data_IF_851345968612
#
_entry.id   IF_851345968612
#
_cell.length_a   1.000
_cell.length_b   1.000
_cell.length_c   1.000
_cell.angle_alpha   90.00
_cell.angle_beta   90.00
_cell.angle_gamma   90.00
#
_symmetry.space_group_name_H-M   'P 1'
#
loop_
_entity.id
_entity.type
_entity.pdbx_description
1 polymer ?
#
# COMPACT_ATOMS: atom_id res chain seq x y z
N UNK A 1 -17.99 35.61 15.67
CA UNK A 1 -17.16 35.24 15.01
C UNK A 1 -15.62 35.06 14.62
N UNK A 2 -14.97 34.56 16.06
CA UNK A 2 -13.94 34.45 15.99
C UNK A 2 -13.62 32.29 15.74
N UNK A 3 -14.44 32.16 16.52
CA UNK A 3 -14.49 30.83 16.81
C UNK A 3 -15.01 30.29 15.87
N UNK A 4 -15.54 30.58 14.82
CA UNK A 4 -16.08 30.06 13.26
C UNK A 4 -14.84 29.94 12.48
N UNK A 5 -13.97 31.30 12.72
CA UNK A 5 -12.96 31.17 11.47
C UNK A 5 -11.58 30.39 12.17
N UNK A 6 -11.86 30.02 13.56
CA UNK A 6 -10.65 29.35 14.04
C UNK A 6 -11.47 28.01 13.79
N UNK A 7 -12.37 27.09 13.98
CA UNK A 7 -13.04 26.05 13.40
C UNK A 7 -13.18 25.81 11.60
N UNK A 8 -13.04 26.92 10.90
CA UNK A 8 -12.49 26.80 9.66
C UNK A 8 -11.23 26.31 9.18
N UNK A 9 -10.09 27.26 10.26
CA UNK A 9 -9.11 27.29 10.09
C UNK A 9 -8.49 25.10 10.15
N UNK A 10 -8.75 24.45 11.38
CA UNK A 10 -8.78 23.72 11.71
C UNK A 10 -9.19 22.35 11.00
N UNK A 11 -10.65 22.78 10.07
CA UNK A 11 -11.46 21.83 8.68
C UNK A 11 -10.13 22.13 7.73
N UNK A 12 -9.51 23.05 7.35
CA UNK A 12 -8.70 23.16 6.17
C UNK A 12 -7.62 22.82 6.66
N UNK A 13 -6.82 22.81 7.79
CA UNK A 13 -6.03 21.89 8.32
C UNK A 13 -5.79 20.43 8.03
N UNK A 14 -7.14 20.01 8.24
CA UNK A 14 -7.35 18.25 8.28
C UNK A 14 -7.46 18.02 6.65
N UNK A 15 -7.79 18.61 5.59
CA UNK A 15 -7.58 18.75 4.20
C UNK A 15 -6.65 18.96 3.76
N UNK A 16 -5.59 19.50 4.24
CA UNK A 16 -3.76 19.48 3.81
C UNK A 16 -3.23 18.60 4.80
N UNK A 17 -3.67 18.21 5.18
CA UNK A 17 -3.14 16.75 5.76
C UNK A 17 -3.41 15.79 4.94
N UNK A 18 -4.81 15.70 4.96
CA UNK A 18 -5.40 14.39 4.35
C UNK A 18 -4.29 14.57 2.49
N UNK A 19 -4.41 15.50 2.23
CA UNK A 19 -3.14 15.78 0.71
C UNK A 19 -2.21 14.94 1.19
N UNK A 20 -1.51 15.52 1.69
CA UNK A 20 0.15 14.81 2.13
C UNK A 20 0.17 13.73 2.09
N UNK A 21 -0.63 12.87 3.29
CA UNK A 21 -1.18 11.95 3.59
C UNK A 21 -1.51 11.14 1.71
N UNK A 22 -1.95 11.41 1.11
CA UNK A 22 -2.24 10.25 -0.34
C UNK A 22 -1.00 11.30 -1.09
N UNK A 23 -0.06 12.05 -1.13
CA UNK A 23 1.16 12.58 -1.72
C UNK A 23 2.35 11.38 -1.78
N UNK A 24 2.12 11.05 0.16
CA UNK A 24 3.05 9.69 0.81
C UNK A 24 2.73 9.14 -0.09
N UNK A 25 1.24 8.10 -0.13
CA UNK A 25 1.26 6.80 -0.83
C UNK A 25 1.70 6.77 -2.53
N UNK A 26 1.01 8.33 -2.89
CA UNK A 26 1.30 8.33 -4.68
C UNK A 26 2.71 8.09 -4.98
N UNK A 27 3.87 8.88 -4.24
CA UNK A 27 5.25 8.81 -4.50
C UNK A 27 5.61 7.28 -3.29
N UNK A 28 5.18 6.56 -2.59
CA UNK A 28 5.58 5.45 -2.40
C UNK A 28 6.35 4.88 -3.16
N UNK A 29 6.11 4.13 -4.73
CA UNK A 29 6.01 3.29 -5.60
C UNK A 29 8.03 4.14 -5.67
N UNK A 30 7.92 5.32 -5.89
CA UNK A 30 8.95 6.44 -6.46
C UNK A 30 10.22 6.06 -5.62
N UNK A 31 11.94 5.78 -6.29
CA UNK A 31 12.62 6.02 -5.59
C UNK A 31 13.18 7.28 -5.43
N UNK A 32 12.79 7.90 -5.48
CA UNK A 32 13.39 9.54 -5.74
C UNK A 32 13.49 9.87 -4.67
N UNK A 33 15.50 10.43 -4.35
CA UNK A 33 15.69 10.18 -3.32
C UNK A 33 17.70 10.81 -3.76
N UNK A 34 18.04 10.94 -2.37
CA UNK A 34 19.24 11.46 -2.33
C UNK A 34 20.48 10.15 -1.63
N UNK A 35 21.13 9.17 -2.45
CA UNK A 35 22.07 8.47 -2.28
C UNK A 35 23.42 9.59 -1.63
N UNK A 36 23.72 8.80 -0.14
CA UNK A 36 25.02 9.06 0.46
C UNK A 36 26.06 7.98 0.62
N UNK A 37 27.19 8.70 0.03
CA UNK A 37 28.37 7.25 0.09
C UNK A 37 28.94 7.30 0.87
N UNK A 38 28.88 7.62 2.36
CA UNK A 38 29.69 7.20 3.29
C UNK A 38 31.18 5.99 3.09
N UNK A 39 32.11 5.99 3.68
CA UNK A 39 33.10 5.00 3.50
C UNK A 39 32.28 3.29 4.07
N UNK A 40 32.04 3.29 4.63
CA UNK A 40 30.99 2.55 5.19
C UNK A 40 29.62 1.83 4.17
N UNK A 41 29.30 2.14 3.55
CA UNK A 41 28.56 2.12 2.22
C UNK A 41 29.46 1.61 1.15
N UNK A 42 30.71 1.79 1.01
CA UNK A 42 31.47 0.72 0.22
C UNK A 42 31.88 -0.59 0.46
N UNK A 43 31.74 -1.55 -0.37
CA UNK A 43 31.96 -2.89 -0.13
C UNK A 43 33.30 -3.25 -1.34
N UNK A 44 34.95 -3.40 -1.06
CA UNK A 44 35.96 -3.45 -1.67
C UNK A 44 35.68 -2.51 -2.71
N UNK A 45 35.63 -1.25 -2.07
CA UNK A 45 35.91 0.57 -3.07
C UNK A 45 34.32 0.14 -4.30
N UNK A 46 33.72 -0.77 -4.37
CA UNK A 46 32.31 -0.80 -5.23
C UNK A 46 31.07 0.13 -3.59
N UNK A 47 30.48 1.25 -5.18
CA UNK A 47 29.33 1.00 -3.99
C UNK A 47 27.97 0.56 -3.70
N UNK A 48 27.92 0.63 -2.62
CA UNK A 48 26.79 -1.09 -2.06
C UNK A 48 25.02 -0.09 -1.54
N UNK A 49 24.15 -0.01 -2.68
CA UNK A 49 22.91 1.04 -2.37
C UNK A 49 22.46 0.10 -1.27
N UNK A 50 22.86 -1.02 -0.73
CA UNK A 50 21.26 -1.33 0.85
C UNK A 50 22.43 -0.78 1.80
N UNK A 51 23.58 -0.48 1.59
CA UNK A 51 23.76 0.51 2.61
C UNK A 51 24.34 2.00 2.61
N UNK A 52 23.48 2.27 1.62
CA UNK A 52 24.01 3.87 1.45
C UNK A 52 22.72 4.18 2.10
N UNK A 53 23.10 4.93 3.68
CA UNK A 53 22.21 6.18 3.78
C UNK A 53 21.28 7.05 2.36
N UNK A 54 20.19 6.80 2.67
CA UNK A 54 19.54 7.76 1.61
C UNK A 54 17.68 8.49 1.95
N UNK A 55 17.91 9.50 1.50
CA UNK A 55 17.20 10.32 1.71
C UNK A 55 16.21 10.47 0.66
N UNK A 56 14.71 9.76 0.94
CA UNK A 56 14.01 9.93 -0.24
C UNK A 56 12.06 11.18 0.31
N UNK A 57 12.06 10.85 -1.30
CA UNK A 57 10.82 12.23 -1.07
C UNK A 57 9.69 11.82 0.00
N UNK A 58 9.84 10.47 -0.13
CA UNK A 58 8.75 9.78 0.12
C UNK A 58 8.91 10.03 2.09
N UNK A 59 9.89 10.04 2.60
CA UNK A 59 10.75 10.31 4.31
C UNK A 59 10.08 11.61 4.20
N UNK A 60 10.89 12.91 3.52
CA UNK A 60 10.56 14.38 3.65
C UNK A 60 9.42 14.48 3.47
N UNK A 61 8.02 13.31 3.04
CA UNK A 61 6.56 13.53 3.23
C UNK A 61 6.17 13.42 4.41
N UNK A 62 6.92 11.86 4.69
CA UNK A 62 6.47 11.64 6.16
C UNK A 62 6.51 12.43 7.26
N UNK A 63 7.91 12.49 7.97
CA UNK A 63 8.29 14.04 8.16
C UNK A 63 7.46 15.47 8.39
N UNK A 64 7.15 15.81 7.24
CA UNK A 64 6.36 16.74 6.99
C UNK A 64 4.86 16.71 7.44
N UNK A 65 4.23 15.45 6.98
CA UNK A 65 2.96 15.05 7.67
C UNK A 65 2.78 14.75 9.10
N UNK A 66 3.54 14.49 9.81
CA UNK A 66 4.29 14.17 11.61
C UNK A 66 4.27 15.55 12.46
N UNK A 67 4.93 16.22 11.66
CA UNK A 67 4.81 17.76 12.09
C UNK A 67 3.45 18.28 12.11
N UNK A 68 3.38 18.60 10.69
CA UNK A 68 1.62 18.77 10.40
C UNK A 68 1.16 18.43 11.18
N UNK A 69 0.23 17.17 11.16
CA UNK A 69 -0.54 16.36 12.15
C UNK A 69 -0.13 17.14 13.52
N UNK A 70 0.97 17.34 13.63
CA UNK A 70 1.24 17.24 15.69
C UNK A 70 0.83 18.67 15.77
N UNK A 71 1.14 19.76 14.74
CA UNK A 71 0.81 21.10 15.20
C UNK A 71 -0.36 21.43 15.22
N UNK A 72 -1.18 20.73 14.34
CA UNK A 72 -2.36 20.97 14.10
C UNK A 72 -3.43 20.43 15.58
N UNK A 73 -2.84 19.55 16.10
CA UNK A 73 -3.54 18.75 17.61
C UNK A 73 -3.13 19.80 18.38
N UNK A 74 -2.07 20.01 18.47
CA UNK A 74 -1.43 21.46 19.52
C UNK A 74 -2.39 22.56 19.25
N UNK A 75 -2.47 23.05 18.28
CA UNK A 75 -3.15 24.45 17.81
C UNK A 75 -4.87 23.74 18.17
N UNK A 76 -5.41 22.97 17.84
CA UNK A 76 -6.81 22.08 18.25
C UNK A 76 -7.29 22.42 19.58
N UNK A 77 -6.15 21.78 20.26
CA UNK A 77 -5.96 21.77 22.25
C UNK A 77 -5.80 23.01 22.80
N UNK A 78 -5.19 24.21 22.40
CA UNK A 78 -5.14 25.37 22.61
C UNK A 78 -6.48 26.03 22.38
N UNK A 79 -6.77 25.89 21.37
CA UNK A 79 -8.03 26.54 21.12
C UNK A 79 -9.26 26.13 22.00
N UNK A 80 -9.30 24.75 22.16
CA UNK A 80 -10.03 24.35 22.97
C UNK A 80 -9.84 23.94 24.49
N UNK A 81 -8.96 25.09 24.75
CA UNK A 81 -8.32 25.07 26.17
C UNK A 81 -9.72 25.76 27.37
N UNK A 82 -10.45 26.01 27.26
CA UNK A 82 -11.51 26.70 27.77
C UNK A 82 -12.40 26.20 28.20
N UNK A 83 -12.97 24.83 27.85
CA UNK A 83 -13.78 23.59 28.26
C UNK A 83 -13.52 22.35 28.34
N UNK A 84 -13.38 21.75 29.43
CA UNK A 84 -13.67 20.36 30.42
C UNK A 84 -12.63 19.74 30.40
N UNK A 85 -11.70 19.67 31.59
CA UNK A 85 -11.33 18.39 32.17
C UNK A 85 -11.95 17.47 32.58
N UNK A 86 -12.71 16.61 31.69
CA UNK A 86 -12.99 15.11 31.85
C UNK A 86 -12.08 14.40 31.25
N UNK A 87 -11.42 13.69 32.16
CA UNK A 87 -10.22 12.52 32.64
C UNK A 87 -11.15 11.18 32.16
N UNK A 88 -11.60 10.55 31.20
CA UNK A 88 -11.86 9.32 30.43
C UNK A 88 -10.66 8.57 31.13
N UNK A 89 -10.99 7.83 31.71
CA UNK A 89 -10.23 6.49 32.15
C UNK A 89 -9.89 5.90 30.91
N UNK A 90 -8.93 6.16 30.11
CA UNK A 90 -8.78 5.13 28.95
C UNK A 90 -8.12 4.02 29.67
N UNK A 91 -9.02 2.66 29.21
CA UNK A 91 -8.25 1.25 29.77
C UNK A 91 -6.62 1.46 29.42
N UNK A 92 -6.05 1.64 30.78
CA UNK A 92 -4.49 1.51 30.84
C UNK A 92 -3.60 0.37 30.73
N UNK A 93 -4.15 -1.08 30.56
CA UNK A 93 -3.90 -2.42 31.40
C UNK A 93 -2.78 -2.29 29.85
N UNK A 94 -3.27 -2.68 28.86
CA UNK A 94 -2.87 -3.15 27.11
C UNK A 94 -2.13 -2.26 26.69
N UNK A 95 -2.29 -0.74 27.10
CA UNK A 95 -1.45 0.10 26.55
C UNK A 95 0.10 0.46 27.07
N UNK A 96 0.19 -0.09 28.28
CA UNK A 96 1.61 -0.38 29.20
C UNK A 96 2.33 -1.27 28.21
N UNK A 97 1.85 -2.71 28.40
CA UNK A 97 2.56 -3.42 27.76
C UNK A 97 3.20 -3.25 26.52
N UNK A 98 2.06 -2.66 25.81
CA UNK A 98 2.83 -2.71 24.23
C UNK A 98 3.79 -1.49 24.25
N UNK A 99 3.85 -0.34 24.71
CA UNK A 99 5.04 0.38 25.10
C UNK A 99 6.12 -0.60 26.13
N UNK A 100 6.33 -1.09 27.04
CA UNK A 100 6.86 -2.10 27.54
C UNK A 100 7.68 -3.01 26.56
N UNK A 101 6.75 -3.78 25.75
CA UNK A 101 7.20 -4.60 24.12
C UNK A 101 7.81 -3.72 22.97
N UNK A 102 7.06 -2.57 22.82
CA UNK A 102 8.09 -1.61 21.54
C UNK A 102 9.50 -1.08 22.64
N UNK A 103 9.58 -0.36 24.13
CA UNK A 103 10.63 -0.29 24.90
C UNK A 103 11.99 -1.27 24.58
N UNK A 104 11.20 -2.44 24.76
CA UNK A 104 12.23 -3.79 24.81
C UNK A 104 12.81 -4.11 23.27
N UNK A 105 11.72 -3.94 22.41
CA UNK A 105 12.12 -4.57 21.11
C UNK A 105 13.18 -3.61 20.68
N UNK A 106 13.04 -1.95 20.95
CA UNK A 106 13.71 -0.82 20.95
C UNK A 106 15.50 -1.19 20.94
N UNK A 107 15.41 -1.69 22.79
CA UNK A 107 16.56 -1.89 22.90
C UNK A 107 17.14 -2.73 22.76
N UNK A 108 16.50 -4.09 22.48
CA UNK A 108 17.37 -5.06 21.36
C UNK A 108 17.61 -4.90 20.31
N UNK A 109 17.11 -3.80 19.76
CA UNK A 109 17.99 -3.30 18.18
C UNK A 109 18.77 -2.55 18.99
N UNK A 110 19.26 -1.90 19.50
CA UNK A 110 20.33 -0.98 19.88
C UNK A 110 21.27 -1.77 19.97
N UNK A 111 21.38 -2.98 21.17
CA UNK A 111 22.31 -3.68 21.69
C UNK A 111 22.86 -4.66 19.85
N UNK A 112 21.96 -4.89 19.28
CA UNK A 112 22.41 -5.60 18.20
C UNK A 112 23.34 -4.22 17.02
N UNK A 113 22.83 -3.51 16.85
CA UNK A 113 23.34 -2.04 16.69
C UNK A 113 24.98 -1.99 16.94
N UNK A 114 25.08 -1.93 18.18
CA UNK A 114 26.29 -2.03 19.23
C UNK A 114 27.46 -3.08 18.36
N UNK A 115 26.87 -3.80 18.37
CA UNK A 115 27.64 -5.43 18.41
C UNK A 115 27.75 -5.47 16.87
N UNK A 116 27.00 -4.79 15.77
CA UNK A 116 27.01 -4.89 14.13
C UNK A 116 28.63 -4.93 13.77
N UNK A 117 28.51 -5.57 12.35
CA UNK A 117 29.63 -5.03 11.37
C UNK A 117 29.89 -3.61 11.09
N UNK A 118 28.97 -3.50 10.74
CA UNK A 118 28.69 -2.18 10.70
C UNK A 118 27.51 -1.03 10.96
N UNK A 119 27.98 -1.01 12.41
CA UNK A 119 27.22 -0.04 13.42
C UNK A 119 26.43 1.33 12.67
N UNK A 120 26.99 2.30 11.86
CA UNK A 120 26.36 3.21 11.25
C UNK A 120 25.11 3.03 10.59
N UNK A 121 25.03 1.90 9.73
CA UNK A 121 24.04 1.45 8.75
C UNK A 121 23.21 0.88 9.54
N UNK A 122 23.12 0.47 10.60
CA UNK A 122 22.31 0.28 11.73
C UNK A 122 21.57 1.56 12.58
N UNK A 123 22.50 2.79 12.60
CA UNK A 123 21.70 3.26 13.04
C UNK A 123 20.69 3.76 12.20
N UNK A 124 21.22 4.19 11.03
CA UNK A 124 20.10 4.57 10.08
C UNK A 124 18.86 3.95 9.68
N UNK A 125 19.49 2.28 9.75
CA UNK A 125 18.49 1.76 10.05
C UNK A 125 17.27 1.47 10.99
N UNK A 126 17.51 1.98 12.25
CA UNK A 126 16.73 2.37 13.60
C UNK A 126 15.81 3.72 12.86
N UNK A 127 16.60 4.87 12.50
CA UNK A 127 16.02 5.69 12.21
C UNK A 127 14.79 5.67 11.49
N UNK A 128 14.77 4.74 10.15
CA UNK A 128 13.99 3.99 8.93
C UNK A 128 12.72 2.94 9.65
N UNK A 129 12.95 2.52 10.74
CA UNK A 129 11.61 1.50 11.68
C UNK A 129 11.42 2.62 12.31
N UNK A 130 11.62 3.87 12.52
CA UNK A 130 11.18 4.98 13.74
C UNK A 130 10.28 5.23 12.93
N UNK A 131 10.79 6.17 11.70
CA UNK A 131 9.88 6.35 10.56
C UNK A 131 8.75 5.76 10.55
N UNK A 132 8.67 4.26 9.94
CA UNK A 132 7.83 3.85 9.81
C UNK A 132 6.63 3.55 10.91
N UNK A 133 7.41 3.25 11.68
CA UNK A 133 6.35 3.25 13.08
C UNK A 133 5.83 4.16 13.48
N UNK A 134 6.08 5.74 13.48
CA UNK A 134 5.32 6.66 13.89
C UNK A 134 3.91 7.08 12.59
N UNK A 135 4.86 6.91 11.26
CA UNK A 135 3.79 6.60 10.31
C UNK A 135 2.45 5.93 10.15
N UNK A 136 2.88 4.76 10.70
CA UNK A 136 1.99 3.33 10.68
C UNK A 136 0.74 4.06 12.15
N UNK A 137 1.43 4.40 13.02
CA UNK A 137 0.68 5.17 14.42
C UNK A 137 -0.21 5.86 13.45
N UNK A 138 0.03 7.47 13.06
CA UNK A 138 -0.63 7.73 11.95
C UNK A 138 -1.62 7.55 11.24
N UNK A 139 -1.56 6.11 10.73
CA UNK A 139 -2.26 5.62 9.95
C UNK A 139 -3.62 5.34 10.80
N UNK A 140 -3.42 4.19 11.41
CA UNK A 140 -4.09 3.64 12.36
C UNK A 140 -5.20 4.52 13.07
N UNK A 141 -4.88 5.80 13.17
CA UNK A 141 -5.53 6.59 14.10
C UNK A 141 -6.37 7.81 13.07
N UNK A 142 -5.93 7.42 11.61
CA UNK A 142 -7.32 8.27 10.94
C UNK A 142 -8.20 7.32 9.93
N UNK A 143 -9.26 8.10 10.08
CA UNK A 143 -10.24 7.37 9.46
C UNK A 143 -10.23 7.86 7.78
N UNK A 144 -9.35 7.15 7.42
CA UNK A 144 -9.21 6.76 5.81
C UNK A 144 -10.05 5.89 4.77
N UNK A 145 -10.95 6.49 3.94
CA UNK A 145 -11.78 5.74 3.21
C UNK A 145 -10.84 4.33 1.97
N UNK A 146 -10.89 3.44 2.32
CA UNK A 146 -9.58 2.22 1.91
C UNK A 146 -10.42 2.13 0.30
N UNK A 147 -11.28 2.78 -0.36
CA UNK A 147 -11.45 2.90 -1.85
C UNK A 147 -10.84 4.08 -2.52
N UNK A 148 -10.43 5.71 -1.17
CA UNK A 148 -9.42 6.02 -1.78
C UNK A 148 -7.85 5.70 -1.65
N UNK A 149 -7.91 4.83 -0.90
CA UNK A 149 -6.12 4.26 -0.89
C UNK A 149 -5.84 3.61 -2.04
N UNK A 150 -6.52 2.69 -2.09
CA UNK A 150 -6.58 1.73 -3.67
C UNK A 150 -6.63 3.06 -4.99
N UNK A 151 -7.37 3.88 -4.86
CA UNK A 151 -7.35 4.94 -6.21
C UNK A 151 -6.03 5.36 -6.39
N UNK A 152 -5.32 5.74 -5.08
CA UNK A 152 -4.17 6.50 -5.04
C UNK A 152 -2.86 5.04 -5.34
N UNK A 153 -3.26 3.95 -5.43
CA UNK A 153 -2.31 2.77 -5.59
C UNK A 153 -2.69 2.42 -6.78
N UNK A 154 -3.70 2.41 -7.60
CA UNK A 154 -3.84 1.88 -9.18
C UNK A 154 -3.12 3.89 -10.12
N UNK A 155 -3.14 4.41 -9.55
CA UNK A 155 -2.02 5.73 -10.34
C UNK A 155 -0.41 4.51 -10.14
N UNK A 156 -0.20 4.79 -9.37
CA UNK A 156 1.06 3.86 -9.17
C UNK A 156 1.49 2.38 -9.31
N UNK A 157 0.78 1.48 -9.28
CA UNK A 157 0.74 0.70 -10.54
C UNK A 157 0.20 0.88 -11.84
N UNK A 158 0.03 1.27 -12.32
CA UNK A 158 0.10 1.92 -13.98
C UNK A 158 1.04 2.53 -14.38
N UNK A 159 1.48 3.69 -13.28
CA UNK A 159 3.00 4.34 -13.91
C UNK A 159 4.37 3.36 -13.65
N UNK A 160 4.22 2.64 -12.41
CA UNK A 160 5.45 1.42 -12.71
C UNK A 160 4.89 0.25 -13.40
N UNK A 161 4.24 0.01 -14.00
CA UNK A 161 3.97 -1.38 -14.80
C UNK A 161 3.75 -0.76 -15.95
N UNK A 162 3.85 0.40 -16.52
CA UNK A 162 4.23 1.09 -17.83
C UNK A 162 5.61 1.18 -18.38
N UNK A 163 6.42 2.01 -17.19
CA UNK A 163 8.10 2.22 -16.75
C UNK A 163 8.60 0.36 -16.97
N UNK A 164 7.86 -0.25 -16.79
CA UNK A 164 8.49 -1.91 -16.63
C UNK A 164 8.74 -2.39 -17.94
N UNK A 165 7.44 -2.03 -18.49
CA UNK A 165 6.75 -2.91 -20.08
C UNK A 165 7.80 -1.83 -20.73
N UNK A 166 7.91 -0.77 -20.78
CA UNK A 166 8.84 0.16 -21.47
C UNK A 166 10.73 -0.20 -21.54
N UNK A 167 11.24 -0.72 -19.98
CA UNK A 167 12.54 -0.38 -19.88
C UNK A 167 12.47 -2.45 -20.33
N UNK A 168 11.31 -3.01 -20.48
CA UNK A 168 11.75 -4.69 -20.86
C UNK A 168 11.63 -4.53 -22.71
N UNK A 169 11.66 -3.63 -23.23
CA UNK A 169 11.10 -3.41 -24.75
C UNK A 169 12.62 -2.96 -25.31
N UNK A 170 12.84 -2.12 -24.50
CA UNK A 170 14.16 -0.86 -24.78
C UNK A 170 15.40 -2.26 -24.09
N UNK A 171 15.33 -2.96 -23.41
CA UNK A 171 16.68 -3.89 -22.56
C UNK A 171 17.52 -2.72 -21.94
N UNK A 172 17.25 -1.78 -21.42
CA UNK A 172 17.47 -0.96 -20.72
C UNK A 172 16.84 0.15 -20.09
N UNK A 173 17.10 1.04 -18.90
CA UNK A 173 16.29 2.23 -18.61
C UNK A 173 15.83 3.13 -19.94
N UNK A 174 14.86 3.74 -19.32
CA UNK A 174 14.25 4.73 -19.88
C UNK A 174 14.75 5.79 -19.86
N UNK A 175 15.61 6.54 -19.11
CA UNK A 175 16.03 7.76 -18.94
C UNK A 175 15.17 9.07 -18.88
N UNK A 176 16.09 10.16 -19.21
CA UNK A 176 14.69 11.29 -18.85
C UNK A 176 14.61 12.04 -17.84
N UNK A 177 12.94 11.83 -18.17
CA UNK A 177 11.91 11.87 -17.11
C UNK A 177 12.02 11.41 -16.00
N UNK A 178 12.06 10.11 -16.56
CA UNK A 178 12.16 8.77 -15.45
C UNK A 178 12.97 9.00 -13.94
N UNK A 179 14.44 9.34 -14.44
CA UNK A 179 15.27 9.73 -13.85
C UNK A 179 14.84 10.38 -12.40
N UNK A 180 14.00 11.31 -12.73
CA UNK A 180 13.26 12.33 -11.76
C UNK A 180 12.10 11.68 -10.86
N UNK A 181 12.22 10.63 -11.23
CA UNK A 181 11.19 9.35 -10.60
C UNK A 181 11.54 8.68 -9.33
N UNK A 182 13.20 8.51 -9.71
CA UNK A 182 13.69 6.98 -8.99
C UNK A 182 14.36 6.21 -9.88
N UNK A 183 14.03 6.19 -11.52
CA UNK A 183 14.72 5.28 -12.68
C UNK A 183 16.26 5.52 -12.60
N UNK A 184 16.89 4.11 -12.27
CA UNK A 184 18.34 3.82 -12.39
C UNK A 184 18.76 4.14 -13.98
N UNK A 185 19.84 4.35 -14.16
CA UNK A 185 20.63 4.00 -15.45
C UNK A 185 21.55 3.00 -15.58
N UNK A 186 21.08 2.06 -16.42
CA UNK A 186 21.56 0.63 -16.59
C UNK A 186 20.75 -0.12 -17.83
N UNK A 187 21.62 -1.12 -17.95
CA UNK A 187 21.22 -1.72 -19.70
C UNK A 187 21.56 -3.32 -19.17
N UNK A 188 21.08 -3.97 -19.89
CA UNK A 188 21.03 -5.57 -20.10
C UNK A 188 22.20 -6.15 -20.03
N UNK A 189 23.43 -5.49 -20.21
CA UNK A 189 24.85 -5.29 -19.89
C UNK A 189 25.36 -5.18 -18.70
N UNK A 190 24.88 -4.14 -18.12
CA UNK A 190 25.50 -3.66 -16.68
C UNK A 190 25.87 -4.44 -15.61
N UNK A 191 27.07 -5.05 -15.40
CA UNK A 191 27.24 -6.01 -14.57
C UNK A 191 26.64 -6.12 -13.34
N UNK A 192 26.04 -7.27 -12.74
CA UNK A 192 25.44 -6.90 -11.48
C UNK A 192 24.17 -6.84 -11.70
N UNK A 193 23.41 -6.53 -13.04
CA UNK A 193 22.21 -6.39 -13.22
C UNK A 193 21.13 -7.97 -13.24
N UNK A 194 19.62 -7.74 -13.10
CA UNK A 194 19.00 -8.96 -12.79
C UNK A 194 18.56 -9.67 -14.04
N UNK A 195 19.22 -10.51 -14.96
CA UNK A 195 18.66 -10.59 -16.35
C UNK A 195 17.80 -12.45 -16.08
N UNK A 196 17.09 -12.65 -16.80
CA UNK A 196 16.72 -13.93 -17.22
C UNK A 196 17.22 -14.57 -18.37
N UNK A 197 17.52 -15.63 -17.91
CA UNK A 197 17.74 -16.33 -19.30
C UNK A 197 16.55 -17.41 -20.01
N UNK A 198 16.68 -17.07 -21.54
CA UNK A 198 15.38 -17.63 -21.80
C UNK A 198 15.97 -17.95 -23.51
N UNK A 199 16.46 -19.18 -23.98
CA UNK A 199 16.85 -20.11 -24.48
C UNK A 199 17.78 -19.62 -24.85
N UNK A 200 18.92 -19.25 -23.64
CA UNK A 200 20.10 -18.65 -24.04
C UNK A 200 20.43 -17.43 -23.84
N UNK A 201 19.36 -16.50 -24.48
CA UNK A 201 19.36 -15.44 -24.57
C UNK A 201 18.90 -14.75 -23.30
N UNK A 202 19.97 -13.89 -23.16
CA UNK A 202 20.06 -12.70 -21.47
C UNK A 202 18.85 -11.99 -21.88
N UNK A 203 17.82 -11.84 -21.12
CA UNK A 203 16.98 -10.58 -20.66
C UNK A 203 16.32 -9.98 -19.94
N UNK A 204 16.71 -8.73 -19.78
CA UNK A 204 16.41 -8.06 -19.16
C UNK A 204 14.91 -8.09 -17.83
N UNK A 205 15.40 -8.47 -16.65
CA UNK A 205 14.05 -7.61 -16.10
C UNK A 205 13.85 -6.86 -15.86
N UNK A 206 12.74 -5.86 -15.90
CA UNK A 206 12.42 -4.79 -15.67
C UNK A 206 12.07 -4.82 -13.80
N UNK A 207 13.07 -3.42 -13.80
CA UNK A 207 13.23 -2.38 -12.27
C UNK A 207 11.71 -1.99 -11.83
N UNK A 208 11.50 -1.16 -13.07
CA UNK A 208 10.54 0.47 -12.58
C UNK A 208 11.06 1.07 -12.37
N UNK A 209 10.76 1.98 -11.10
CA UNK A 209 11.71 2.62 -10.07
C UNK A 209 12.68 1.81 -9.12
N UNK A 210 12.13 0.91 -8.66
CA UNK A 210 12.61 -0.14 -7.97
C UNK A 210 14.01 -0.10 -7.99
N UNK A 211 14.87 -1.24 -6.74
CA UNK A 211 15.86 -1.06 -6.91
C UNK A 211 16.34 -3.10 -7.59
N UNK A 212 15.23 -3.45 -7.39
CA UNK A 212 15.13 -5.16 -8.12
C UNK A 212 13.42 -5.05 -8.47
N UNK A 213 14.28 -6.23 -9.67
CA UNK A 213 12.74 -6.70 -9.81
C UNK A 213 11.71 -7.04 -9.24
N UNK A 214 12.20 -7.95 -7.66
CA UNK A 214 11.69 -8.66 -7.24
C UNK A 214 11.15 -7.76 -6.11
N UNK A 215 11.67 -7.07 -5.73
CA UNK A 215 10.86 -5.39 -5.05
C UNK A 215 9.51 -4.70 -5.71
N UNK A 216 9.42 -4.62 -7.01
CA UNK A 216 8.54 -4.11 -8.06
C UNK A 216 7.42 -5.41 -8.00
N UNK A 217 7.83 -6.33 -7.87
CA UNK A 217 7.05 -7.54 -7.77
C UNK A 217 6.24 -7.71 -6.41
N UNK A 218 7.26 -7.20 -5.44
CA UNK A 218 6.49 -7.50 -3.96
C UNK A 218 5.16 -5.90 -4.12
N UNK A 219 5.72 -5.00 -4.57
CA UNK A 219 4.94 -4.16 -4.59
C UNK A 219 3.70 -4.33 -5.33
N UNK A 220 3.79 -4.35 -6.60
CA UNK A 220 2.63 -4.75 -7.77
C UNK A 220 1.73 -6.02 -6.59
N UNK A 221 2.04 -6.87 -5.90
CA UNK A 221 1.03 -8.22 -4.98
C UNK A 221 0.50 -6.83 -4.29
N UNK A 222 0.95 -6.28 -3.53
CA UNK A 222 0.60 -5.52 -2.58
C UNK A 222 -0.49 -4.58 -2.98
N UNK A 223 -0.46 -3.77 -3.90
CA UNK A 223 -1.10 -2.54 -4.70
C UNK A 223 -2.14 -3.14 -5.17
N UNK A 224 -1.49 -3.99 -6.01
CA UNK A 224 -2.81 -5.05 -6.94
C UNK A 224 -4.04 -5.18 -5.98
N UNK A 225 -3.60 -6.55 -4.87
CA UNK A 225 -4.77 -6.49 -3.83
C UNK A 225 -5.35 -5.46 -3.04
N UNK A 226 -4.98 -4.42 -2.78
CA UNK A 226 -5.42 -3.61 -2.51
C UNK A 226 -6.67 -2.79 -3.96
N UNK A 227 -6.02 -2.61 -4.82
CA UNK A 227 -7.24 -2.27 -5.93
C UNK A 227 -8.21 -3.32 -6.24
N UNK A 228 -7.92 -4.72 -6.52
CA UNK A 228 -8.94 -5.54 -6.53
C UNK A 228 -9.81 -5.85 -5.55
N UNK A 229 -9.42 -5.52 -4.02
CA UNK A 229 -10.26 -5.67 -3.09
C UNK A 229 -11.32 -4.34 -3.30
N UNK A 230 -11.07 -3.11 -3.98
CA UNK A 230 -11.80 -1.98 -3.96
C UNK A 230 -13.05 -1.76 -5.34
N UNK A 231 -12.45 -3.05 -6.12
CA UNK A 231 -13.60 -2.90 -7.49
C UNK A 231 -14.30 -3.15 -6.88
N UNK A 232 -15.44 -2.07 -7.28
CA UNK A 232 -17.57 -2.29 -6.87
C UNK A 232 -18.15 -2.10 -8.33
N UNK A 233 -19.06 -2.04 -7.96
CA UNK A 233 -19.99 -1.92 -9.53
C UNK A 233 -21.05 -0.94 -9.50
N UNK A 234 -20.67 -0.23 -8.71
CA UNK A 234 -21.16 1.33 -8.00
C UNK A 234 -20.68 2.43 -8.56
N UNK A 235 -19.39 2.35 -9.18
CA UNK A 235 -18.24 3.34 -9.22
C UNK A 235 -18.56 3.96 -10.36
N UNK A 236 -18.35 5.15 -10.56
CA UNK A 236 -17.94 5.24 -11.84
C UNK A 236 -17.30 4.79 -13.33
N UNK A 237 -17.74 4.85 -14.21
CA UNK A 237 -16.87 4.32 -15.30
C UNK A 237 -15.26 4.14 -15.34
N UNK A 238 -14.82 5.62 -15.30
CA UNK A 238 -13.84 6.19 -15.54
C UNK A 238 -12.56 5.11 -14.70
N UNK A 239 -13.12 5.44 -12.88
CA UNK A 239 -12.85 4.69 -11.87
C UNK A 239 -12.88 3.05 -11.92
N UNK A 240 -13.57 2.65 -12.29
CA UNK A 240 -13.64 1.06 -12.86
C UNK A 240 -12.51 0.52 -13.80
N UNK A 241 -12.39 2.02 -15.02
CA UNK A 241 -11.47 1.40 -16.04
C UNK A 241 -10.30 1.63 -15.65
N UNK A 242 -9.67 2.55 -14.74
CA UNK A 242 -8.46 3.03 -14.33
C UNK A 242 -7.70 1.53 -13.58
N UNK A 243 -9.03 1.37 -12.58
CA UNK A 243 -8.43 0.36 -11.43
C UNK A 243 -8.32 -0.90 -11.98
N UNK A 244 -9.31 -1.83 -13.19
CA UNK A 244 -9.23 -2.56 -13.91
C UNK A 244 -7.90 -2.76 -14.96
N UNK A 245 -7.76 -1.21 -15.41
CA UNK A 245 -6.29 -1.41 -16.23
C UNK A 245 -4.91 -1.52 -15.66
N UNK A 246 -4.67 -0.59 -14.20
CA UNK A 246 -4.23 -1.37 -13.11
C UNK A 246 -4.01 -2.79 -12.84
N UNK A 247 -4.65 -3.73 -12.83
CA UNK A 247 -4.65 -4.87 -12.53
C UNK A 247 -4.23 -5.60 -14.05
N UNK A 248 -4.70 -5.26 -15.44
CA UNK A 248 -4.31 -6.18 -16.53
C UNK A 248 -2.68 -5.96 -16.72
N UNK A 249 -2.48 -4.36 -16.50
CA UNK A 249 -1.21 -3.84 -16.94
C UNK A 249 -0.09 -4.37 -15.97
N UNK A 250 -0.74 -4.47 -14.98
CA UNK A 250 0.02 -4.84 -13.53
C UNK A 250 0.36 -6.44 -13.55
N UNK A 251 -0.42 -6.67 -13.75
CA UNK A 251 -0.39 -8.59 -14.35
C UNK A 251 0.59 -8.65 -15.03
N UNK A 252 0.64 -8.01 -16.55
CA UNK A 252 1.80 -7.73 -17.50
C UNK A 252 2.78 -8.10 -16.91
N UNK A 253 3.10 -6.50 -16.43
CA UNK A 253 4.12 -6.26 -15.49
C UNK A 253 5.28 -7.25 -14.25
N UNK A 254 4.06 -7.49 -13.59
CA UNK A 254 4.53 -8.88 -13.01
C UNK A 254 5.09 -10.00 -13.14
N UNK A 255 4.70 -10.89 -14.47
CA UNK A 255 5.10 -11.74 -15.13
C UNK A 255 6.49 -11.51 -15.78
N UNK A 256 6.41 -10.05 -16.30
CA UNK A 256 7.56 -9.64 -17.01
C UNK A 256 8.80 -9.37 -16.12
N UNK A 257 8.28 -8.69 -14.32
CA UNK A 257 9.76 -9.12 -13.41
C UNK A 257 10.03 -10.20 -13.42
N UNK A 258 9.67 -11.90 -13.75
CA UNK A 258 10.08 -12.69 -13.44
C UNK A 258 10.25 -13.53 -12.20
N UNK A 259 9.70 -12.70 -11.27
CA UNK A 259 9.63 -13.23 -9.50
C UNK A 259 8.58 -14.17 -9.35
N UNK A 260 9.54 -15.50 -9.74
CA UNK A 260 8.56 -16.64 -8.73
C UNK A 260 7.63 -16.95 -8.09
N UNK A 261 7.91 -16.21 -6.71
CA UNK A 261 7.30 -16.16 -5.69
C UNK A 261 5.65 -15.23 -5.68
N UNK A 262 6.61 -13.80 -6.38
CA UNK A 262 5.60 -12.77 -6.77
C UNK A 262 4.34 -13.29 -7.45
N UNK A 263 4.89 -13.66 -8.83
CA UNK A 263 3.88 -14.67 -9.77
C UNK A 263 2.59 -15.22 -9.11
N UNK A 264 3.17 -16.61 -8.67
CA UNK A 264 2.38 -17.29 -7.27
C UNK A 264 1.67 -17.19 -6.65
N UNK A 265 2.14 -16.16 -5.60
CA UNK A 265 1.06 -15.11 -4.94
C UNK A 265 0.54 -14.97 -5.29
N UNK A 266 0.44 -13.71 -6.44
CA UNK A 266 -1.05 -13.64 -7.31
C UNK A 266 -1.71 -14.39 -7.89
N UNK A 267 -1.30 -15.03 -8.36
CA UNK A 267 -2.05 -16.52 -9.09
C UNK A 267 -2.76 -17.13 -8.14
N UNK A 268 -2.44 -17.04 -6.49
CA UNK A 268 -3.20 -17.85 -5.35
C UNK A 268 -4.05 -16.80 -4.91
N UNK A 269 -3.90 -15.06 -4.91
CA UNK A 269 -4.58 -14.47 -4.76
C UNK A 269 -6.16 -14.18 -5.57
N UNK A 270 -5.90 -14.27 -7.31
CA UNK A 270 -6.69 -14.59 -7.93
C UNK A 270 -7.93 -15.89 -8.18
N UNK A 271 -6.84 -16.92 -8.34
CA UNK A 271 -7.88 -18.29 -7.71
C UNK A 271 -8.90 -18.31 -6.78
N UNK A 272 -8.59 -17.78 -5.33
CA UNK A 272 -8.84 -17.48 -3.85
C UNK A 272 -10.38 -16.52 -4.07
N UNK A 273 -9.81 -15.53 -4.86
CA UNK A 273 -11.08 -14.40 -5.27
C UNK A 273 -12.02 -14.99 -5.92
N UNK A 274 -11.57 -15.71 -7.29
CA UNK A 274 -12.41 -16.20 -7.52
C UNK A 274 -13.36 -17.33 -7.06
N UNK A 275 -12.70 -18.06 -7.13
CA UNK A 275 -13.25 -19.34 -6.53
C UNK A 275 -14.52 -19.10 -5.36
N UNK A 276 -14.00 -17.93 -4.02
CA UNK A 276 -15.68 -17.38 -3.03
C UNK A 276 -16.26 -16.40 -3.97
N UNK A 277 -16.06 -15.92 -4.70
CA UNK A 277 -16.83 -15.36 -6.07
C UNK A 277 -18.03 -16.37 -6.43
N UNK A 278 -17.36 -17.80 -6.99
CA UNK A 278 -17.95 -18.41 -7.38
C UNK A 278 -19.32 -19.54 -6.55
N UNK A 279 -18.41 -19.50 -5.04
CA UNK A 279 -18.93 -20.19 -3.76
C UNK A 279 -20.09 -18.99 -3.58
N UNK A 280 -19.96 -17.87 -3.77
CA UNK A 280 -21.13 -17.02 -3.19
C UNK A 280 -22.55 -17.39 -4.78
N UNK A 281 -22.38 -16.90 -5.53
CA UNK A 281 -22.37 -16.80 -6.82
C UNK A 281 -23.93 -18.04 -6.78
N UNK A 282 -23.06 -19.58 -6.72
CA UNK A 282 -23.74 -20.87 -5.93
C UNK A 282 -24.59 -21.17 -4.84
N UNK A 283 -24.56 -20.25 -4.05
CA UNK A 283 -25.14 -20.17 -3.10
C UNK A 283 -26.50 -18.95 -2.94
N UNK A 284 -26.31 -18.24 -3.66
CA UNK A 284 -27.29 -17.23 -4.08
C UNK A 284 -28.00 -17.67 -4.88
N UNK A 285 -27.60 -18.67 -6.13
CA UNK A 285 -28.61 -19.28 -7.02
C UNK A 285 -29.06 -20.93 -6.14
N UNK A 286 -28.87 -21.28 -5.35
CA UNK A 286 -28.83 -22.56 -4.29
C UNK A 286 -30.13 -22.21 -3.71
N UNK A 287 -30.31 -20.90 -3.01
CA UNK A 287 -31.48 -20.24 -1.82
C UNK A 287 -32.56 -19.39 -2.64
N UNK A 288 -31.90 -19.34 -4.40
CA UNK A 288 -33.10 -18.60 -5.15
C UNK A 288 -33.78 -20.10 -5.82
N UNK A 289 -33.72 -21.22 -6.27
CA UNK A 289 -34.07 -22.28 -6.28
C UNK A 289 -34.96 -23.10 -5.19
N UNK A 290 -33.69 -22.47 -3.45
CA UNK A 290 -35.18 -23.16 -2.32
C UNK A 290 -36.10 -22.34 -2.27
N UNK A 291 -36.15 -20.96 -2.26
CA UNK A 291 -37.49 -20.01 -2.26
C UNK A 291 -38.28 -20.63 -3.56
N UNK A 292 -37.70 -20.68 -4.49
CA UNK A 292 -38.76 -21.15 -5.67
C UNK A 292 -39.80 -22.39 -5.44
N UNK A 293 -38.64 -23.04 -5.08
CA UNK A 293 -38.90 -24.63 -4.45
C UNK A 293 -40.09 -24.23 -3.19
N UNK A 294 -39.76 -23.94 -2.28
CA UNK A 294 -40.85 -23.23 -1.01
C UNK A 294 -41.99 -22.47 -1.75
N UNK A 295 -42.13 -21.36 -2.23
CA UNK A 295 -42.68 -20.48 -3.11
C UNK A 295 -44.04 -22.03 -3.96
N UNK A 296 -43.21 -23.05 -4.54
CA UNK A 296 -44.46 -23.85 -4.87
C UNK A 296 -44.93 -24.69 -4.21
N UNK A 297 -44.10 -25.19 -3.43
CA UNK A 297 -45.47 -25.86 -2.09
C UNK A 297 -46.22 -24.77 -1.54
N UNK A 298 -46.30 -23.69 -0.97
CA UNK A 298 -46.76 -22.79 -0.62
C UNK A 298 -48.26 -22.66 -1.09
N UNK A 299 -48.13 -22.99 -2.59
CA UNK A 299 -49.58 -22.72 -3.48
C UNK A 299 -50.44 -23.85 -3.65
N UNK A 300 -49.76 -25.49 -2.93
CA UNK A 300 -50.56 -26.78 -3.07
C UNK A 300 -51.49 -26.92 -1.65
N UNK A 301 -51.25 -25.95 -0.68
CA UNK A 301 -52.30 -26.21 0.24
C UNK A 301 -53.60 -25.52 0.50
N UNK A 302 -53.53 -24.10 -0.34
CA UNK A 302 -54.71 -23.34 -0.67
C UNK A 302 -56.03 -23.86 -1.36
N UNK A 303 -55.78 -24.89 -2.40
CA UNK A 303 -57.07 -25.74 -2.97
C UNK A 303 -58.04 -27.32 -2.30
N UNK A 304 -58.14 -26.94 -1.01
CA UNK A 304 -58.79 -28.52 -0.25
C UNK A 304 -59.63 -28.07 0.69
N UNK A 305 -60.29 -26.67 0.60
CA UNK A 305 -61.18 -26.18 1.64
C UNK A 305 -62.25 -25.22 1.01
N UNK A 306 -62.90 -25.79 0.16
CA UNK A 306 -63.96 -24.75 -0.08
C UNK A 306 -65.23 -25.78 -0.66
N UNK A 307 -66.21 -26.73 -0.16
CA UNK A 307 -66.71 -27.09 -0.90
C UNK A 307 -67.71 -28.47 0.23
N UNK A 308 -68.57 -27.53 1.15
CA UNK A 308 -69.96 -27.67 1.62
C UNK A 308 -70.41 -26.88 2.40
N UNK A 309 -71.67 -26.52 1.59
CA UNK A 309 -72.47 -25.55 2.55
C UNK A 309 -73.21 -24.93 0.99
N UNK A 310 -74.48 -25.62 1.03
CA UNK A 310 -75.55 -25.75 1.75
C UNK A 310 -76.78 -24.80 1.16
N UNK A 311 -77.78 -25.17 0.88
CA UNK A 311 -78.68 -24.06 0.37
C UNK A 311 -78.80 -23.38 -1.14
#
# INVERSE_FOLDING_TARGET
MLLNRAQSRVSKAQTIERIIFYLVLLFLPTQLGRHFWPEFSHVLGVRVDYLSPTLYLSDILVVFLLLFSFGRKVYKKSLNFKFQFRFNRIQISNFKFAQWLFLFFTLFLVIGILRAKNPMAGWYGLLRFFEFFFFGLYVVKQKISFAKIALVFSFGVVFESFLALAQYFQKGSMGGLFYFFGERAFTSQTPGIANASINGELMLRPYGTFPHPNVLGGYLIIAMVMVMSNVKCQMSNVKRALLFSALVVGTGALILTMSRIAILLWLAVVLFTSLKKLQENFKKRFNFCCFFFLSAEGKAVWHKSCGRAGC
#
